data_IF_622141489401
#
_entry.id   IF_622141489401
#
_cell.length_a   1.000
_cell.length_b   1.000
_cell.length_c   1.000
_cell.angle_alpha   90.00
_cell.angle_beta   90.00
_cell.angle_gamma   90.00
#
_symmetry.space_group_name_H-M   'P 1'
#
loop_
_entity.id
_entity.type
_entity.pdbx_description
1 polymer ?
#
# COMPACT_ATOMS: atom_id res chain seq x y z
N UNK A 1 -1.58 -23.76 -14.95
CA UNK A 1 -0.48 -23.02 -13.98
C UNK A 1 -0.57 -23.46 -12.96
N UNK A 2 0.67 -23.51 -11.64
CA UNK A 2 0.76 -24.35 -10.85
C UNK A 2 -0.16 -23.73 -9.14
N UNK A 3 -0.47 -24.57 -8.58
CA UNK A 3 -1.54 -24.71 -7.60
C UNK A 3 -1.20 -23.49 -7.08
N UNK A 4 0.37 -22.99 -6.53
CA UNK A 4 0.44 -21.89 -5.81
C UNK A 4 0.23 -20.25 -6.54
N UNK A 5 0.12 -20.33 -7.73
CA UNK A 5 -0.26 -19.29 -8.82
C UNK A 5 -1.59 -18.72 -8.46
N UNK A 6 -2.83 -19.89 -8.39
CA UNK A 6 -3.60 -20.10 -7.89
C UNK A 6 -4.61 -19.13 -7.00
N UNK A 7 -3.69 -19.57 -5.84
CA UNK A 7 -3.90 -19.34 -4.26
C UNK A 7 -3.61 -17.81 -4.20
N UNK A 8 -2.36 -17.29 -4.49
CA UNK A 8 -1.76 -15.69 -4.50
C UNK A 8 -2.84 -15.01 -5.54
N UNK A 9 -3.69 -15.45 -6.56
CA UNK A 9 -4.50 -14.41 -7.97
C UNK A 9 -5.45 -14.71 -6.78
N UNK A 10 -6.77 -15.59 -6.14
CA UNK A 10 -7.42 -16.05 -5.16
C UNK A 10 -7.38 -14.45 -4.15
N UNK A 11 -6.29 -14.53 -3.47
CA UNK A 11 -5.96 -13.15 -2.26
C UNK A 11 -5.72 -12.09 -2.78
N UNK A 12 -5.62 -11.72 -4.06
CA UNK A 12 -5.33 -10.79 -4.44
C UNK A 12 -6.83 -10.27 -5.16
N UNK A 13 -7.34 -11.14 -5.48
CA UNK A 13 -9.08 -10.54 -5.95
C UNK A 13 -9.47 -10.27 -4.45
N UNK A 14 -9.59 -11.66 -3.21
CA UNK A 14 -9.95 -11.02 -2.04
C UNK A 14 -9.36 -9.45 -1.50
N UNK A 15 -8.36 -8.96 -1.93
CA UNK A 15 -7.53 -7.78 -1.68
C UNK A 15 -8.47 -6.48 -2.24
N UNK A 16 -8.69 -6.76 -3.45
CA UNK A 16 -9.19 -5.91 -4.61
C UNK A 16 -10.81 -5.92 -4.21
N UNK A 17 -11.52 -6.64 -3.61
CA UNK A 17 -12.85 -6.69 -3.10
C UNK A 17 -13.03 -5.86 -1.86
N UNK A 18 -12.70 -6.21 -0.83
CA UNK A 18 -12.14 -5.62 0.38
C UNK A 18 -12.06 -3.51 0.07
N UNK A 19 -10.73 -3.67 -0.80
CA UNK A 19 -10.73 -2.29 -0.69
C UNK A 19 -11.38 -1.70 -1.76
N UNK A 20 -12.01 -2.04 -2.74
CA UNK A 20 -13.47 -1.43 -3.00
C UNK A 20 -14.32 -1.01 -2.36
N UNK A 21 -14.84 -1.82 -1.12
CA UNK A 21 -15.93 -1.50 0.11
C UNK A 21 -15.55 -0.29 0.42
N UNK A 22 -14.21 0.13 0.72
CA UNK A 22 -13.73 1.48 1.94
C UNK A 22 -14.13 2.66 1.21
N UNK A 23 -14.26 2.44 -0.21
CA UNK A 23 -14.29 4.13 -1.47
C UNK A 23 -12.97 4.52 -0.81
N UNK A 24 -12.56 5.36 -0.13
CA UNK A 24 -11.46 5.96 0.09
C UNK A 24 -10.61 5.36 1.34
N UNK A 25 -9.34 5.52 1.42
CA UNK A 25 -8.29 4.87 2.54
C UNK A 25 -7.64 6.15 2.78
N UNK A 26 -7.01 5.89 3.98
CA UNK A 26 -5.56 6.41 4.71
C UNK A 26 -4.82 5.37 5.12
N UNK A 27 -4.03 5.22 4.71
CA UNK A 27 -2.78 3.96 5.03
C UNK A 27 -1.71 4.75 5.81
N UNK A 28 -1.08 4.22 6.68
CA UNK A 28 -0.32 3.68 7.59
C UNK A 28 0.98 3.51 6.81
N UNK A 29 2.11 4.29 6.58
CA UNK A 29 3.37 3.95 6.01
C UNK A 29 4.24 3.83 6.73
N UNK A 30 5.00 2.71 6.91
CA UNK A 30 6.41 1.92 8.12
C UNK A 30 7.43 2.68 6.92
N UNK A 31 6.86 2.35 5.88
CA UNK A 31 8.23 1.89 4.18
C UNK A 31 8.72 0.69 4.20
N UNK A 32 8.21 -0.36 5.35
CA UNK A 32 7.97 -1.55 5.16
C UNK A 32 7.37 -2.18 3.91
N UNK A 33 7.81 -3.60 3.76
CA UNK A 33 6.83 -4.01 2.53
C UNK A 33 5.47 -4.15 2.19
N UNK A 34 5.26 -4.74 3.50
CA UNK A 34 3.71 -5.15 3.96
C UNK A 34 2.86 -3.67 3.83
N UNK A 35 3.62 -2.51 4.20
CA UNK A 35 2.65 -1.22 4.26
C UNK A 35 2.57 -0.37 2.77
N UNK A 36 4.25 -0.92 1.81
CA UNK A 36 4.06 -0.24 1.22
C UNK A 36 3.36 -1.32 -0.02
N UNK A 37 3.15 -2.34 -0.02
CA UNK A 37 2.00 -3.13 -0.88
C UNK A 37 0.61 -2.57 -0.42
N UNK A 38 0.23 -2.47 0.52
CA UNK A 38 -1.27 -2.17 0.49
C UNK A 38 -1.55 -0.17 0.30
N UNK A 39 -0.16 0.08 0.65
CA UNK A 39 -0.49 1.65 -0.22
C UNK A 39 -0.65 1.69 -1.65
N UNK A 40 0.32 0.66 -2.30
CA UNK A 40 0.31 0.38 -4.08
C UNK A 40 -1.17 -0.30 -4.53
N UNK A 41 -1.66 -1.31 -3.88
CA UNK A 41 -2.75 -1.53 -3.83
C UNK A 41 -4.28 -0.63 -3.96
N UNK A 42 -3.98 0.09 -2.52
CA UNK A 42 -5.43 1.15 -2.58
C UNK A 42 -5.39 2.10 -3.92
N UNK A 43 -3.79 2.65 -4.37
CA UNK A 43 -3.77 3.87 -5.45
C UNK A 43 -4.03 2.79 -6.52
N UNK A 44 -3.52 1.77 -6.95
CA UNK A 44 -3.76 0.99 -7.77
C UNK A 44 -5.71 0.63 -8.00
N UNK A 45 -6.19 0.31 -7.12
CA UNK A 45 -8.09 -0.20 -7.22
C UNK A 45 -8.94 0.88 -7.03
N UNK A 46 -8.48 2.20 -6.12
CA UNK A 46 -8.94 3.53 -5.68
C UNK A 46 -8.95 4.45 -6.47
N UNK A 47 -7.92 5.00 -7.13
CA UNK A 47 -6.90 5.83 -7.94
C UNK A 47 -6.39 6.87 -6.63
N UNK A 48 -5.55 7.67 -7.32
CA UNK A 48 -4.60 8.54 -6.22
C UNK A 48 -5.29 9.62 -5.79
N UNK A 49 -6.53 10.06 -6.18
CA UNK A 49 -7.16 10.83 -4.81
C UNK A 49 -7.94 9.96 -4.11
N UNK A 50 -8.27 8.64 -4.10
CA UNK A 50 -9.05 8.52 -2.71
C UNK A 50 -7.73 7.07 -1.95
N UNK A 51 -6.97 7.21 -2.12
CA UNK A 51 -5.99 6.47 -1.38
C UNK A 51 -4.81 7.66 -0.86
N UNK A 52 -4.51 7.93 0.46
CA UNK A 52 -3.84 8.83 1.05
C UNK A 52 -2.44 7.74 1.62
N UNK A 53 -0.95 7.85 1.55
CA UNK A 53 -0.05 7.03 2.09
C UNK A 53 0.57 8.04 3.47
N UNK A 54 0.55 7.46 4.66
CA UNK A 54 1.20 8.75 5.56
C UNK A 54 1.86 7.89 6.74
N UNK A 55 3.10 8.25 6.13
CA UNK A 55 4.39 8.39 7.51
C UNK A 55 4.49 9.16 8.23
N UNK A 56 4.85 8.66 9.82
CA UNK A 56 4.93 9.52 10.76
C UNK A 56 6.53 9.97 10.70
N UNK A 57 6.67 11.39 10.69
CA UNK A 57 8.20 11.95 10.89
C UNK A 57 7.99 12.25 12.52
N UNK A 58 9.29 10.84 13.11
CA UNK A 58 9.29 11.18 14.50
C UNK A 58 10.88 10.89 14.40
N UNK A 59 11.60 11.25 15.97
CA UNK A 59 12.76 11.18 15.82
C UNK A 59 13.36 9.68 15.96
N UNK A 60 12.56 8.82 16.01
CA UNK A 60 13.27 7.29 15.84
C UNK A 60 13.42 7.36 13.99
N UNK A 61 12.82 7.79 13.45
CA UNK A 61 12.92 7.13 11.70
C UNK A 61 14.25 8.32 11.73
N UNK A 62 15.13 6.94 11.07
CA UNK A 62 15.71 7.92 9.85
C UNK A 62 15.38 8.22 8.93
N UNK A 63 15.71 9.82 8.96
CA UNK A 63 15.65 10.43 7.54
C UNK A 63 15.99 9.89 6.34
N UNK A 64 16.82 9.27 5.97
CA UNK A 64 16.64 8.39 4.67
C UNK A 64 15.62 7.55 4.84
N UNK A 65 15.22 6.98 5.34
CA UNK A 65 14.10 5.80 5.45
C UNK A 65 12.49 6.68 5.39
N UNK A 66 12.46 7.75 5.36
CA UNK A 66 11.64 9.00 5.16
C UNK A 66 11.29 9.43 3.57
N UNK A 67 12.69 9.29 3.57
CA UNK A 67 13.22 9.96 1.82
C UNK A 67 12.75 8.67 0.92
N UNK A 68 13.07 7.23 0.83
CA UNK A 68 12.31 6.47 0.78
C UNK A 68 10.97 5.91 0.40
N UNK A 69 10.45 6.51 1.27
CA UNK A 69 9.26 6.26 1.78
C UNK A 69 8.41 7.50 1.18
N UNK A 70 8.67 8.68 1.29
CA UNK A 70 8.32 9.47 0.22
C UNK A 70 8.34 9.59 -1.14
N UNK A 71 9.40 9.33 -1.72
CA UNK A 71 9.99 8.43 -3.23
C UNK A 71 9.15 7.97 -3.48
N UNK A 72 8.88 6.37 -2.98
CA UNK A 72 7.76 5.37 -3.39
C UNK A 72 6.75 6.02 -3.52
N UNK A 73 6.03 6.74 -2.98
CA UNK A 73 4.83 7.37 -2.85
C UNK A 73 4.17 8.25 -4.37
N UNK A 74 5.88 8.79 -4.78
CA UNK A 74 5.54 9.51 -5.73
C UNK A 74 6.05 9.09 -7.06
N UNK A 75 6.44 7.99 -7.24
CA UNK A 75 6.65 7.22 -8.50
C UNK A 75 5.40 6.65 -8.90
#
# INVERSE_FOLDING_TARGET
MPKENQNIISLLNKLEHEIHSYNKTIIALSGGVDSCLVSFLCRKYLGKENAVAVISDSPSLKRKDLDVAIKFCNE
#
